data_IF_442070801930
#
_entry.id   IF_442070801930
#
_cell.length_a   1.000
_cell.length_b   1.000
_cell.length_c   1.000
_cell.angle_alpha   90.00
_cell.angle_beta   90.00
_cell.angle_gamma   90.00
#
_symmetry.space_group_name_H-M   'P 1'
#
loop_
_entity.id
_entity.type
_entity.pdbx_description
1 polymer ?
#
# COMPACT_ATOMS: atom_id res chain seq x y z
N UNK A 1 30.56 -1.14 -24.51
CA UNK A 1 30.44 -1.65 -22.84
C UNK A 1 29.30 -1.15 -22.28
N UNK A 2 28.90 -0.08 -22.83
CA UNK A 2 27.80 0.65 -21.79
C UNK A 2 26.91 -0.04 -22.09
N UNK A 3 26.36 -0.49 -22.68
CA UNK A 3 24.85 -1.15 -22.87
C UNK A 3 24.70 -2.47 -22.26
N UNK A 4 25.93 -3.49 -21.83
CA UNK A 4 25.97 -4.62 -21.08
C UNK A 4 24.91 -4.57 -19.74
N UNK A 5 25.79 -3.48 -19.06
CA UNK A 5 25.26 -3.26 -17.63
C UNK A 5 23.79 -2.54 -17.66
N UNK A 6 23.42 -1.82 -18.20
CA UNK A 6 21.98 -1.51 -18.51
C UNK A 6 20.94 -2.60 -18.60
N UNK A 7 21.46 -3.17 -19.54
CA UNK A 7 20.75 -4.90 -19.84
C UNK A 7 20.24 -5.82 -18.82
N UNK A 8 21.83 -5.54 -18.14
CA UNK A 8 21.30 -6.66 -17.16
C UNK A 8 20.99 -5.83 -15.83
N UNK A 9 20.86 -4.76 -15.85
CA UNK A 9 19.78 -4.04 -14.57
C UNK A 9 18.43 -3.94 -14.79
N UNK A 10 17.89 -3.80 -16.12
CA UNK A 10 17.13 -3.72 -16.64
C UNK A 10 16.18 -5.32 -16.74
N UNK A 11 16.85 -6.45 -16.65
CA UNK A 11 16.47 -7.88 -16.84
C UNK A 11 16.10 -8.12 -15.19
N UNK A 12 16.78 -7.45 -14.35
CA UNK A 12 16.87 -7.62 -12.84
C UNK A 12 15.55 -7.07 -12.41
N UNK A 13 15.33 -5.50 -12.74
CA UNK A 13 14.08 -5.12 -12.30
C UNK A 13 12.85 -5.41 -12.73
N UNK A 14 12.86 -5.86 -14.04
CA UNK A 14 11.73 -7.12 -14.38
C UNK A 14 11.21 -8.26 -13.86
N UNK A 15 12.26 -9.30 -13.28
CA UNK A 15 12.27 -10.19 -12.64
C UNK A 15 11.74 -9.83 -11.10
N UNK A 16 12.25 -8.88 -10.78
CA UNK A 16 11.92 -8.22 -9.53
C UNK A 16 10.35 -7.97 -9.71
N UNK A 17 10.01 -6.73 -10.21
CA UNK A 17 8.71 -6.83 -10.93
C UNK A 17 7.68 -7.73 -10.88
N UNK A 18 7.76 -8.87 -11.66
CA UNK A 18 7.18 -10.27 -11.71
C UNK A 18 7.21 -10.79 -10.46
N UNK A 19 8.28 -11.19 -9.53
CA UNK A 19 8.25 -11.42 -8.40
C UNK A 19 7.13 -10.87 -7.36
N UNK A 20 6.87 -9.76 -7.62
CA UNK A 20 6.15 -8.71 -6.52
C UNK A 20 4.58 -9.09 -7.26
N UNK A 21 4.53 -9.25 -8.30
CA UNK A 21 3.23 -9.46 -8.88
C UNK A 21 2.92 -10.61 -8.49
N UNK A 22 3.21 -11.92 -8.68
CA UNK A 22 3.06 -13.23 -8.36
C UNK A 22 2.80 -12.99 -6.83
N UNK A 23 3.64 -12.42 -5.87
CA UNK A 23 3.45 -12.12 -4.39
C UNK A 23 1.95 -11.38 -4.15
N UNK A 24 1.54 -10.49 -5.24
CA UNK A 24 0.25 -9.68 -4.55
C UNK A 24 -0.68 -10.50 -5.49
N UNK A 25 -0.52 -11.48 -6.71
CA UNK A 25 -1.58 -12.52 -6.92
C UNK A 25 -2.01 -13.42 -5.66
N UNK A 26 -1.15 -14.04 -4.88
CA UNK A 26 -1.22 -14.90 -3.84
C UNK A 26 -1.72 -13.91 -2.72
N UNK A 27 -1.61 -12.77 -2.45
CA UNK A 27 -1.88 -12.10 -1.22
C UNK A 27 -3.73 -11.65 -1.11
N UNK A 28 -3.42 -11.55 -2.81
CA UNK A 28 -5.45 -11.33 -3.72
C UNK A 28 -6.23 -12.59 -3.58
N UNK A 29 -5.60 -13.26 -3.46
CA UNK A 29 -6.24 -14.87 -3.15
C UNK A 29 -6.50 -15.75 -2.38
N UNK A 30 -5.70 -14.74 -0.99
CA UNK A 30 -5.99 -15.33 0.33
C UNK A 30 -7.21 -15.16 0.82
N UNK A 31 -8.21 -15.87 1.54
CA UNK A 31 -8.83 -15.86 2.09
C UNK A 31 -8.69 -14.80 3.40
N UNK A 32 -9.43 -13.91 3.66
CA UNK A 32 -9.38 -13.45 5.09
C UNK A 32 -10.59 -13.65 5.75
N UNK A 33 -10.26 -14.33 6.69
CA UNK A 33 -11.53 -14.29 7.72
C UNK A 33 -11.33 -13.26 8.57
N UNK A 34 -12.93 -12.43 9.21
CA UNK A 34 -12.86 -11.25 9.80
C UNK A 34 -12.99 -12.24 11.08
N UNK A 35 -11.95 -11.55 12.34
CA UNK A 35 -11.90 -12.09 13.53
C UNK A 35 -13.32 -10.72 14.64
N UNK A 36 -13.36 -9.96 14.14
CA UNK A 36 -14.37 -9.20 14.81
C UNK A 36 -13.38 -8.06 15.72
N UNK A 37 -12.23 -7.56 15.20
CA UNK A 37 -11.34 -6.68 16.21
C UNK A 37 -11.54 -5.77 15.87
N UNK A 38 -11.87 -4.57 16.79
CA UNK A 38 -11.40 -3.58 16.96
C UNK A 38 -10.63 -2.51 16.59
N UNK A 39 -10.73 -1.55 16.08
CA UNK A 39 -10.08 -0.19 15.84
C UNK A 39 -9.69 0.90 16.44
N UNK A 40 -8.01 0.90 16.66
CA UNK A 40 -7.56 1.94 17.68
C UNK A 40 -7.06 3.03 16.87
N UNK A 41 -7.15 4.30 17.53
CA UNK A 41 -6.50 5.34 16.93
C UNK A 41 -5.36 5.70 17.47
N UNK A 42 -4.75 5.17 16.32
CA UNK A 42 -3.11 5.15 16.43
C UNK A 42 -2.26 6.95 17.15
N UNK A 43 -2.82 7.92 16.60
CA UNK A 43 -2.16 9.29 16.93
C UNK A 43 -2.67 9.04 18.38
N UNK A 44 -4.12 8.96 19.02
CA UNK A 44 -4.33 8.83 20.47
C UNK A 44 -3.44 7.79 21.39
N UNK A 45 -2.94 7.04 20.62
CA UNK A 45 -1.91 5.90 21.85
C UNK A 45 -0.91 6.53 21.34
N UNK A 46 -0.46 6.85 20.47
CA UNK A 46 1.21 7.73 20.75
C UNK A 46 1.59 8.75 21.71
N UNK A 47 0.02 9.66 21.35
CA UNK A 47 -0.20 10.86 22.46
C UNK A 47 -0.17 10.32 24.08
N UNK A 48 -0.39 8.83 24.48
CA UNK A 48 -0.74 8.33 25.37
C UNK A 48 0.23 7.52 26.06
N UNK A 49 1.51 6.76 25.05
CA UNK A 49 2.93 6.24 25.13
C UNK A 49 3.65 7.11 25.42
N UNK A 50 3.75 8.78 24.85
CA UNK A 50 4.55 9.51 24.61
C UNK A 50 5.51 8.85 23.96
N UNK A 51 5.73 7.89 22.77
CA UNK A 51 6.86 7.67 21.74
C UNK A 51 6.99 8.97 20.88
N UNK A 52 8.04 9.12 20.08
CA UNK A 52 8.04 10.37 19.08
C UNK A 52 8.10 9.23 17.45
N UNK A 53 6.68 9.64 17.14
CA UNK A 53 6.30 9.07 15.71
C UNK A 53 5.46 10.12 14.77
N UNK A 54 5.79 10.34 13.81
CA UNK A 54 5.19 11.30 12.59
C UNK A 54 4.46 10.62 11.70
N UNK A 55 3.22 11.52 11.76
CA UNK A 55 1.97 11.09 11.01
C UNK A 55 2.04 12.03 9.59
N UNK A 56 1.63 12.13 8.23
CA UNK A 56 2.28 12.35 7.33
C UNK A 56 0.46 13.17 7.58
N UNK A 57 0.65 14.54 6.57
CA UNK A 57 0.26 15.40 6.54
C UNK A 57 -0.92 15.67 5.82
N UNK A 58 -0.44 15.65 4.49
CA UNK A 58 -0.28 15.05 3.02
C UNK A 58 -2.01 14.33 2.65
N UNK A 59 -2.18 14.67 1.93
CA UNK A 59 -3.67 14.23 1.55
C UNK A 59 -2.89 13.32 0.76
N UNK A 60 -3.75 11.59 0.05
CA UNK A 60 -3.93 10.69 -0.36
C UNK A 60 -4.24 11.22 -1.86
N UNK A 61 -3.09 10.99 -2.55
CA UNK A 61 -3.63 11.62 -4.42
C UNK A 61 -4.25 13.05 -4.35
N UNK A 62 -3.56 13.70 -2.79
CA UNK A 62 -3.77 15.07 -3.01
C UNK A 62 -5.50 15.68 -2.98
N UNK A 63 -6.25 14.46 -2.01
CA UNK A 63 -7.86 14.81 -1.99
C UNK A 63 -8.40 13.70 -0.57
N UNK A 64 -8.09 13.06 -0.53
CA UNK A 64 -8.62 11.90 0.30
C UNK A 64 -7.70 12.29 1.86
N UNK A 65 -8.65 12.34 2.45
CA UNK A 65 -7.60 12.83 4.42
C UNK A 65 -7.37 11.08 4.82
N UNK A 66 -5.88 11.30 5.73
CA UNK A 66 -5.47 10.28 6.07
C UNK A 66 -6.41 9.91 7.27
N UNK A 67 -6.46 8.20 7.51
CA UNK A 67 -6.67 7.60 8.61
C UNK A 67 -6.32 6.93 9.22
N UNK A 68 -5.64 7.51 10.38
CA UNK A 68 -4.28 6.55 11.07
C UNK A 68 -5.18 5.37 11.92
N UNK A 69 -6.41 4.60 12.04
CA UNK A 69 -6.74 3.69 12.43
C UNK A 69 -6.28 2.45 12.43
N UNK A 70 -5.61 1.46 13.11
CA UNK A 70 -4.91 0.16 12.79
C UNK A 70 -6.08 -1.01 14.02
N UNK A 71 -5.80 -2.29 13.92
CA UNK A 71 -6.70 -2.96 14.36
C UNK A 71 -6.05 -2.82 16.20
N UNK A 72 -6.62 -3.17 16.94
CA UNK A 72 -6.23 -2.57 18.16
C UNK A 72 -4.56 -3.64 18.79
N UNK A 73 -4.47 -4.79 18.50
CA UNK A 73 -3.63 -5.76 18.33
C UNK A 73 -2.19 -5.36 18.10
N UNK A 74 -2.04 -4.50 16.73
CA UNK A 74 -1.02 -4.23 16.21
C UNK A 74 -0.47 -2.61 16.81
N UNK A 75 -1.21 -1.95 17.80
CA UNK A 75 -0.83 -0.73 18.56
C UNK A 75 0.56 -0.87 19.15
N UNK A 76 0.26 -1.86 19.93
CA UNK A 76 1.75 -2.32 21.02
C UNK A 76 2.97 -2.40 20.33
N UNK A 77 2.66 -3.28 18.92
CA UNK A 77 3.91 -3.70 18.10
C UNK A 77 4.40 -2.21 17.16
N UNK A 78 3.52 -1.18 17.02
CA UNK A 78 3.89 -0.46 16.42
C UNK A 78 4.41 0.59 17.62
N UNK A 79 3.69 0.65 18.84
CA UNK A 79 4.93 1.67 19.29
C UNK A 79 6.10 0.69 19.97
N UNK A 80 6.22 -0.28 19.81
CA UNK A 80 7.57 -0.99 20.44
C UNK A 80 8.41 -0.23 19.34
N UNK A 81 8.11 -0.33 18.11
CA UNK A 81 8.92 -0.10 16.91
C UNK A 81 9.31 1.32 16.54
N UNK A 82 8.58 2.13 16.96
CA UNK A 82 8.69 3.32 17.82
C UNK A 82 9.74 3.88 18.35
N UNK A 83 9.93 2.71 19.75
CA UNK A 83 10.88 3.36 21.06
C UNK A 83 12.27 2.58 20.51
N UNK A 84 11.90 1.78 19.84
CA UNK A 84 13.01 0.92 19.13
C UNK A 84 14.36 2.01 18.09
N UNK A 85 13.23 2.43 17.17
CA UNK A 85 13.45 3.74 16.40
C UNK A 85 14.43 5.20 17.26
N UNK A 86 13.36 5.38 18.12
CA UNK A 86 13.65 6.96 18.71
C UNK A 86 15.10 6.72 19.68
N UNK A 87 15.38 5.17 20.34
CA UNK A 87 16.59 4.84 20.78
C UNK A 87 18.11 4.62 19.80
N UNK A 88 17.45 4.77 18.95
CA UNK A 88 18.63 4.88 17.74
C UNK A 88 18.77 6.46 16.92
N UNK A 89 18.30 7.17 17.66
CA UNK A 89 17.87 8.74 17.32
C UNK A 89 16.81 8.91 15.97
N UNK A 90 16.17 7.71 15.42
CA UNK A 90 15.61 7.65 14.10
C UNK A 90 14.05 8.00 14.64
N UNK A 91 13.06 8.76 14.16
CA UNK A 91 11.88 9.07 13.89
C UNK A 91 10.95 8.10 12.87
N UNK A 92 10.37 7.40 13.70
CA UNK A 92 9.31 6.25 12.60
C UNK A 92 8.12 7.27 11.69
N UNK A 93 7.78 7.12 10.59
CA UNK A 93 7.38 8.19 9.62
C UNK A 93 6.05 7.53 9.10
N UNK A 94 4.58 7.35 9.70
CA UNK A 94 3.74 6.54 8.91
C UNK A 94 2.97 7.72 8.43
N UNK A 95 2.90 6.76 6.85
CA UNK A 95 2.08 7.64 6.03
C UNK A 95 0.98 7.32 5.40
N UNK A 96 0.16 6.50 6.60
CA UNK A 96 -1.32 6.10 6.50
C UNK A 96 -1.36 4.52 7.32
N UNK A 97 -3.24 4.92 7.39
CA UNK A 97 -3.47 3.20 8.48
C UNK A 97 -4.68 2.33 7.31
N UNK A 98 -5.43 2.97 8.10
CA UNK A 98 -6.71 2.47 7.42
C UNK A 98 -7.42 3.17 5.84
N UNK A 99 -7.48 2.20 5.03
CA UNK A 99 -8.30 2.71 3.95
C UNK A 99 -9.97 1.48 4.16
N UNK A 100 -11.05 2.62 3.68
CA UNK A 100 -11.86 1.87 3.58
C UNK A 100 -11.88 1.28 1.95
N UNK A 101 -13.08 0.30 1.41
CA UNK A 101 -13.10 0.01 0.43
C UNK A 101 -13.42 1.08 -0.93
N UNK A 102 -14.36 1.97 -0.09
CA UNK A 102 -14.85 3.41 -1.29
C UNK A 102 -13.54 4.17 -1.63
N UNK A 103 -12.59 4.49 -0.66
CA UNK A 103 -11.33 5.37 -0.62
C UNK A 103 -10.85 4.40 -1.59
N UNK A 104 -10.52 2.81 -1.50
CA UNK A 104 -9.44 1.89 -2.86
C UNK A 104 -10.20 2.75 -3.79
N UNK A 105 -12.00 2.37 -3.79
CA UNK A 105 -12.57 2.39 -5.08
C UNK A 105 -11.95 3.97 -5.85
N UNK A 106 -12.33 4.41 -4.83
CA UNK A 106 -11.64 5.88 -5.34
C UNK A 106 -10.06 6.31 -6.44
N UNK A 107 -9.09 5.76 -5.19
CA UNK A 107 -8.12 5.33 -5.67
C UNK A 107 -7.81 4.80 -6.87
N UNK A 108 -8.56 3.75 -7.58
CA UNK A 108 -8.20 2.92 -8.24
C UNK A 108 -9.08 2.93 -9.53
N UNK A 109 -9.80 4.54 -9.32
CA UNK A 109 -10.62 5.04 -10.64
C UNK A 109 -9.32 5.91 -10.87
N UNK A 110 -8.91 6.33 -10.53
CA UNK A 110 -8.00 7.90 -10.78
C UNK A 110 -7.04 7.96 -11.79
N UNK A 111 -7.26 7.94 -13.16
CA UNK A 111 -6.60 7.88 -14.74
C UNK A 111 -4.96 8.28 -14.57
N UNK A 112 -4.99 9.45 -13.28
CA UNK A 112 -3.80 9.60 -13.59
C UNK A 112 -2.16 8.39 -12.90
N UNK A 113 -2.68 7.46 -11.83
CA UNK A 113 -2.12 6.64 -11.54
C UNK A 113 -1.63 5.87 -12.47
N UNK A 114 -3.03 5.55 -13.56
CA UNK A 114 -2.73 4.91 -14.81
C UNK A 114 -2.17 5.37 -15.75
N UNK A 115 -1.83 6.25 -16.03
CA UNK A 115 -1.05 7.03 -17.02
C UNK A 115 0.20 7.27 -16.50
N UNK A 116 0.29 7.20 -15.25
CA UNK A 116 1.98 7.47 -15.00
C UNK A 116 2.61 6.09 -14.90
N UNK A 117 2.03 4.82 -14.79
CA UNK A 117 2.30 3.36 -14.34
C UNK A 117 2.39 3.36 -15.90
N UNK A 118 1.54 3.54 -16.66
CA UNK A 118 1.61 3.38 -18.38
C UNK A 118 2.63 3.88 -19.11
N UNK A 119 3.19 5.26 -18.66
CA UNK A 119 4.43 6.23 -19.20
C UNK A 119 5.58 5.97 -19.55
N UNK A 120 5.62 5.34 -17.95
CA UNK A 120 6.88 4.60 -17.24
C UNK A 120 6.93 2.90 -18.17
N UNK A 121 5.76 1.94 -17.98
CA UNK A 121 6.08 1.39 -18.55
C UNK A 121 6.66 1.45 -20.44
N UNK A 122 5.91 2.31 -20.83
CA UNK A 122 5.90 2.40 -22.60
C UNK A 122 7.48 3.28 -22.90
N UNK A 123 7.94 3.74 -21.84
CA UNK A 123 9.72 3.77 -21.81
C UNK A 123 10.85 3.01 -21.76
N UNK A 124 10.03 1.82 -21.68
CA UNK A 124 10.81 0.41 -21.61
C UNK A 124 9.87 -0.94 -22.55
N UNK A 125 10.50 -0.73 -23.53
CA UNK A 125 10.24 -1.72 -24.31
C UNK A 125 9.61 -3.07 -23.96
N UNK A 126 8.50 -3.80 -24.43
CA UNK A 126 8.32 -4.87 -24.42
C UNK A 126 7.38 -5.76 -22.93
N UNK A 127 7.27 -5.01 -22.12
CA UNK A 127 6.18 -5.55 -21.04
C UNK A 127 5.06 -4.94 -21.70
N UNK A 128 4.66 -5.01 -22.62
CA UNK A 128 3.06 -4.03 -22.98
C UNK A 128 2.15 -5.20 -22.97
N UNK A 129 2.23 -6.71 -22.65
CA UNK A 129 1.58 -7.27 -23.10
C UNK A 129 0.97 -8.30 -21.94
N UNK A 130 1.40 -8.11 -20.50
CA UNK A 130 1.23 -8.75 -19.31
C UNK A 130 0.37 -8.12 -18.47
N UNK A 131 0.54 -7.18 -18.29
CA UNK A 131 0.17 -6.17 -17.61
C UNK A 131 -1.59 -4.91 -18.25
N UNK A 132 -2.41 -6.17 -18.78
CA UNK A 132 -3.78 -6.18 -18.91
C UNK A 132 -4.40 -6.07 -17.70
N UNK A 133 -4.08 -4.55 -16.97
CA UNK A 133 -5.09 -4.55 -15.66
C UNK A 133 -6.68 -4.46 -16.66
N UNK A 134 -7.28 -6.08 -16.29
CA UNK A 134 -8.73 -5.76 -17.09
C UNK A 134 -9.76 -5.12 -16.47
N UNK A 135 -10.36 -4.19 -17.02
CA UNK A 135 -11.60 -3.31 -16.46
C UNK A 135 -12.67 -3.93 -15.67
N UNK A 136 -12.59 -5.59 -16.50
CA UNK A 136 -13.21 -6.24 -15.99
C UNK A 136 -13.64 -6.96 -14.31
N UNK A 137 -12.09 -6.75 -14.10
CA UNK A 137 -12.16 -6.72 -12.31
C UNK A 137 -12.96 -5.81 -11.57
N UNK A 138 -13.96 -5.17 -12.05
CA UNK A 138 -14.59 -3.69 -11.65
C UNK A 138 -15.62 -4.39 -11.89
N UNK A 139 -16.31 -5.22 -12.53
CA UNK A 139 -17.54 -5.45 -12.93
C UNK A 139 -18.39 -7.13 -12.42
N UNK A 140 -17.17 -7.76 -12.45
CA UNK A 140 -17.62 -9.32 -11.58
C UNK A 140 -17.32 -9.11 -10.39
N UNK A 141 -18.74 -9.35 -9.51
CA UNK A 141 -19.45 -8.87 -8.32
C UNK A 141 -18.70 -9.99 -7.37
N UNK A 142 -17.66 -10.30 -6.97
CA UNK A 142 -17.05 -10.98 -5.60
C UNK A 142 -17.18 -10.00 -4.41
N UNK A 143 -18.32 -10.62 -3.83
CA UNK A 143 -18.86 -9.92 -2.77
C UNK A 143 -17.76 -9.82 -1.82
N UNK A 144 -16.66 -9.55 -1.63
CA UNK A 144 -16.10 -8.43 -0.35
C UNK A 144 -17.06 -8.02 0.62
N UNK A 145 -17.22 -9.25 1.42
CA UNK A 145 -18.01 -8.66 2.69
C UNK A 145 -17.97 -7.51 3.42
N UNK A 146 -18.97 -6.47 3.10
CA UNK A 146 -19.51 -5.10 3.71
C UNK A 146 -19.31 -5.16 5.19
N UNK A 147 -18.78 -4.62 5.71
CA UNK A 147 -18.72 -4.19 7.19
C UNK A 147 -19.89 -2.88 7.14
N UNK A 148 -21.39 -3.90 7.06
CA UNK A 148 -22.56 -3.09 7.60
C UNK A 148 -22.45 -2.04 8.78
N UNK A 149 -22.21 -0.73 8.58
CA UNK A 149 -22.73 -0.08 9.91
C UNK A 149 -23.81 -0.43 10.70
#
# INVERSE_FOLDING_TARGET
MANDSQTSARAYWADQMEQGYELVQKIMAFEVQECGEGFASLPDAVAADGVEIQFSTSKIAGELDRVFYIRESLVRDVLAIGREMNERGWILKIEDGYRSLAMQKQLGSKAELFDAIRRHSACGTGLSTRFRFDRQCSQSGNSYVGISD
#
